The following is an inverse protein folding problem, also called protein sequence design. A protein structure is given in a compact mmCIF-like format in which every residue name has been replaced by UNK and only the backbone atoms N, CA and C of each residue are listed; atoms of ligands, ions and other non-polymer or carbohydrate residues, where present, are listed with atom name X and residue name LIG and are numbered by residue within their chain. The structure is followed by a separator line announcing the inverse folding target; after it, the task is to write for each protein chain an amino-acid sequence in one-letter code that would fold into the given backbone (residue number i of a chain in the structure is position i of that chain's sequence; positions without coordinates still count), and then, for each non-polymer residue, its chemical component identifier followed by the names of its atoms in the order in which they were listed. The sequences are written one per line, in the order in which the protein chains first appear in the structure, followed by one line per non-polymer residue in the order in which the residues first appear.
data_IF_037177180570
#
_entry.id   IF_037177180570
#
_cell.length_a   1.000
_cell.length_b   1.000
_cell.length_c   1.000
_cell.angle_alpha   90.00
_cell.angle_beta   90.00
_cell.angle_gamma   90.00
#
_symmetry.space_group_name_H-M   'P 1'
#
loop_
_entity.id
_entity.type
_entity.pdbx_description
1 polymer ?
#
# COMPACT_ATOMS: atom_id res chain seq x y z
N UNK A 1 5.74 -15.60 -2.72
CA UNK A 1 6.08 -14.10 -2.97
C UNK A 1 5.65 -13.10 -1.89
N UNK A 2 6.39 -11.93 -1.37
CA UNK A 2 5.65 -10.60 -0.87
C UNK A 2 4.78 -10.04 -1.48
N UNK A 3 4.54 -9.82 -3.46
CA UNK A 3 4.17 -9.32 -3.87
C UNK A 3 2.46 -9.72 -4.16
N UNK A 4 2.58 -11.14 -4.06
CA UNK A 4 1.59 -11.70 -4.00
C UNK A 4 0.30 -11.40 -2.61
N UNK A 5 0.65 -11.01 -2.17
CA UNK A 5 -0.07 -10.75 -0.57
C UNK A 5 -0.12 -9.35 -0.59
N UNK A 6 1.18 -8.30 -0.38
CA UNK A 6 1.15 -6.63 -0.65
C UNK A 6 1.17 -6.03 -1.95
N UNK A 7 0.75 -6.51 -2.90
CA UNK A 7 0.79 -5.68 -4.12
C UNK A 7 -0.83 -5.44 -4.33
N UNK A 8 -1.00 -4.49 -5.34
CA UNK A 8 -2.54 -3.76 -5.36
C UNK A 8 -3.46 -4.93 -5.88
N UNK A 9 -3.28 -5.86 -6.79
CA UNK A 9 -3.98 -6.83 -7.24
C UNK A 9 -4.10 -8.04 -6.07
N UNK A 10 -3.20 -7.71 -5.20
CA UNK A 10 -3.49 -8.93 -3.93
C UNK A 10 -4.29 -8.38 -3.21
N UNK A 11 -4.03 -6.62 -2.97
CA UNK A 11 -5.56 -6.02 -2.41
C UNK A 11 -6.99 -6.41 -2.81
N UNK A 12 -7.01 -6.32 -4.12
CA UNK A 12 -8.37 -6.37 -4.82
C UNK A 12 -8.78 -7.96 -4.22
N UNK A 13 -7.62 -9.24 -4.93
CA UNK A 13 -8.33 -10.68 -4.62
C UNK A 13 -8.63 -10.57 -2.79
N UNK A 14 -7.89 -10.37 -2.41
CA UNK A 14 -8.46 -10.13 -0.94
C UNK A 14 -9.76 -9.17 -0.72
N UNK A 15 -9.83 -8.48 -1.06
CA UNK A 15 -11.70 -7.55 -1.38
C UNK A 15 -12.40 -8.20 -1.71
N UNK A 16 -12.52 -9.14 -2.69
CA UNK A 16 -13.42 -10.02 -3.92
C UNK A 16 -13.38 -11.31 -2.49
N UNK A 17 -12.27 -11.94 -1.91
CA UNK A 17 -12.31 -12.99 -1.13
C UNK A 17 -13.21 -12.43 0.31
N UNK A 18 -12.86 -11.49 0.39
CA UNK A 18 -13.91 -11.09 1.95
C UNK A 18 -15.11 -10.42 1.63
N UNK A 19 -15.50 -9.90 0.12
CA UNK A 19 -17.27 -9.96 -0.13
C UNK A 19 -17.87 -10.90 -0.32
N UNK A 20 -16.66 -12.67 -1.05
CA UNK A 20 -17.74 -13.61 -0.92
C UNK A 20 -17.86 -14.08 0.18
N UNK A 21 -17.28 -14.19 1.27
CA UNK A 21 -17.53 -14.41 2.70
C UNK A 21 -18.50 -13.63 3.42
N UNK A 22 -18.61 -12.31 3.09
CA UNK A 22 -19.51 -11.23 4.29
C UNK A 22 -20.73 -10.56 3.19
N UNK A 23 -21.61 -11.62 2.74
CA UNK A 23 -22.53 -10.87 1.74
C UNK A 23 -23.43 -9.61 2.30
N UNK A 24 -23.23 -9.39 3.26
CA UNK A 24 -24.27 -7.84 4.14
C UNK A 24 -23.36 -6.78 4.04
N UNK A 25 -21.83 -6.80 3.19
CA UNK A 25 -21.15 -5.81 3.28
C UNK A 25 -20.94 -4.91 2.39
N UNK A 26 -20.80 -3.62 2.81
CA UNK A 26 -21.54 -1.96 1.90
C UNK A 26 -20.89 -2.54 0.50
N UNK A 27 -19.40 -2.79 0.43
CA UNK A 27 -18.92 -3.29 -0.78
C UNK A 27 -19.29 -3.86 -1.77
N UNK A 28 -20.31 -4.86 -1.59
CA UNK A 28 -21.30 -5.43 -2.85
C UNK A 28 -22.46 -4.25 -3.50
N UNK A 29 -22.43 -3.05 -2.33
CA UNK A 29 -23.25 -2.03 -2.72
C UNK A 29 -22.76 -0.91 -4.00
N UNK A 30 -21.37 -0.78 -3.04
CA UNK A 30 -20.26 0.04 -4.34
C UNK A 30 -20.15 -0.69 -5.59
N UNK A 31 -19.84 -1.62 -5.68
CA UNK A 31 -19.47 -2.56 -7.07
C UNK A 31 -20.82 -3.17 -7.73
N UNK A 32 -22.21 -2.23 -7.22
CA UNK A 32 -23.10 -3.14 -7.89
C UNK A 32 -23.45 -4.59 -8.50
N UNK A 33 -23.24 -5.34 -7.29
CA UNK A 33 -23.25 -6.74 -7.36
C UNK A 33 -21.99 -7.44 -8.35
N UNK A 34 -21.63 -6.78 -8.93
CA UNK A 34 -20.13 -7.21 -10.25
C UNK A 34 -18.82 -6.87 -9.57
N UNK A 35 -18.48 -8.29 -8.91
CA UNK A 35 -16.71 -8.65 -8.48
C UNK A 35 -15.58 -7.69 -9.66
N UNK A 36 -16.24 -7.72 -10.58
CA UNK A 36 -14.78 -7.35 -12.01
C UNK A 36 -14.67 -5.68 -11.73
N UNK A 37 -15.85 -4.97 -10.87
CA UNK A 37 -15.63 -3.69 -10.59
C UNK A 37 -14.89 -3.27 -9.59
N UNK A 38 -14.41 -4.31 -8.45
CA UNK A 38 -13.49 -3.94 -7.57
C UNK A 38 -11.90 -3.32 -7.76
N UNK A 39 -11.88 -2.74 -7.17
CA UNK A 39 -10.57 -2.15 -7.64
C UNK A 39 -9.86 -1.58 -6.11
N UNK A 40 -8.17 -1.51 -6.25
CA UNK A 40 -7.44 -1.12 -5.11
C UNK A 40 -8.38 0.04 -3.72
N UNK A 41 -9.49 0.78 -3.95
CA UNK A 41 -9.55 1.53 -3.50
C UNK A 41 -11.10 0.95 -2.42
N UNK A 42 -11.76 0.30 -3.20
CA UNK A 42 -12.87 -0.50 -2.69
C UNK A 42 -12.97 -1.22 -1.12
N UNK A 43 -12.24 -1.37 -0.61
CA UNK A 43 -11.93 -1.75 0.64
C UNK A 43 -11.84 -0.35 1.46
N UNK A 44 -10.50 0.22 0.99
CA UNK A 44 -10.23 1.75 1.85
C UNK A 44 -11.35 2.24 2.10
N UNK A 45 -12.41 2.57 1.04
CA UNK A 45 -13.63 3.25 0.79
C UNK A 45 -14.83 2.69 1.58
N UNK A 46 -15.15 1.75 1.53
CA UNK A 46 -15.82 0.64 2.34
C UNK A 46 -15.54 0.88 3.83
N UNK A 47 -14.38 0.78 4.31
CA UNK A 47 -13.47 0.73 5.75
C UNK A 47 -13.81 2.41 6.33
N UNK A 48 -13.91 3.17 5.53
CA UNK A 48 -14.40 4.51 5.95
C UNK A 48 -15.88 5.10 6.43
N UNK A 49 -16.34 4.23 5.74
CA UNK A 49 -18.17 3.95 5.85
C UNK A 49 -18.17 3.19 6.73
N UNK A 50 -17.15 2.56 7.51
CA UNK A 50 -17.64 1.95 8.57
C UNK A 50 -17.59 -0.13 8.52
N UNK A 51 -17.42 -0.43 7.24
CA UNK A 51 -18.07 -1.71 6.79
C UNK A 51 -16.90 -2.56 7.87
N UNK A 52 -17.32 -3.64 8.22
CA UNK A 52 -15.86 -4.43 9.28
C UNK A 52 -15.55 -5.39 8.52
N UNK A 53 -15.78 -5.74 7.24
CA UNK A 53 -15.38 -6.75 6.64
C UNK A 53 -14.30 -5.81 5.77
N UNK A 54 -14.49 -4.76 5.18
CA UNK A 54 -13.34 -4.34 4.48
C UNK A 54 -12.08 -3.72 5.98
N UNK A 55 -13.08 -3.02 6.58
CA UNK A 55 -11.29 -2.57 7.71
C UNK A 55 -10.44 -4.01 7.74
N UNK A 56 -11.41 -5.54 8.12
CA UNK A 56 -10.07 -6.71 8.46
C UNK A 56 -9.42 -6.97 7.00
N UNK A 57 -9.52 -6.36 5.95
CA UNK A 57 -9.31 -6.75 4.56
C UNK A 57 -7.77 -5.52 4.67
N UNK A 58 -8.32 -4.03 4.94
CA UNK A 58 -7.23 -3.22 5.22
C UNK A 58 -6.23 -3.65 6.42
N UNK A 59 -6.26 -4.01 7.47
CA UNK A 59 -6.02 -4.08 8.28
C UNK A 59 -4.89 -5.23 8.06
N UNK A 60 -5.44 -6.36 7.32
CA UNK A 60 -4.54 -7.51 7.28
C UNK A 60 -3.68 -7.16 6.20
N UNK A 61 -4.02 -6.53 4.62
CA UNK A 61 -2.94 -5.95 3.92
C UNK A 61 -2.19 -4.92 4.27
N UNK A 62 -2.38 -3.88 5.23
CA UNK A 62 -1.43 -3.40 5.77
C UNK A 62 -0.53 -4.09 6.93
N UNK A 63 -0.63 -5.34 7.28
CA UNK A 63 0.00 -6.58 8.03
C UNK A 63 1.02 -6.62 7.23
N UNK A 64 0.77 -7.33 5.78
CA UNK A 64 1.26 -8.01 5.09
C UNK A 64 2.61 -6.68 4.21
N UNK A 65 2.35 -5.93 3.99
CA UNK A 65 3.60 -4.08 3.51
C UNK A 65 4.18 -4.15 4.42
N UNK A 66 3.58 -4.09 5.93
CA UNK A 66 4.24 -4.37 7.06
C UNK A 66 6.04 -4.88 7.49
N UNK A 67 5.20 -6.26 6.94
CA UNK A 67 6.15 -7.69 7.00
C UNK A 67 7.25 -7.48 6.28
N UNK A 68 6.80 -6.84 4.96
CA UNK A 68 8.01 -6.69 3.96
C UNK A 68 8.50 -5.51 4.15
N UNK A 69 7.83 -4.40 4.63
CA UNK A 69 9.16 -3.02 4.50
C UNK A 69 10.23 -3.73 5.69
N UNK A 70 9.53 -4.01 7.11
CA UNK A 70 10.57 -4.30 8.32
C UNK A 70 11.65 -4.76 7.67
N UNK A 71 11.59 -6.35 6.67
CA UNK A 71 12.69 -6.59 6.21
C UNK A 71 13.56 -5.70 5.66
N UNK A 72 13.02 -5.18 4.78
CA UNK A 72 14.27 -3.73 3.61
C UNK A 72 14.81 -3.04 4.56
N UNK A 73 13.85 -2.83 6.15
CA UNK A 73 14.48 -1.84 7.29
C UNK A 73 15.50 -2.24 7.86
N UNK A 74 15.61 -3.66 8.27
CA UNK A 74 15.90 -4.30 8.77
C UNK A 74 17.61 -4.97 8.44
N UNK A 75 17.61 -5.27 6.70
CA UNK A 75 18.45 -5.62 6.15
C UNK A 75 19.47 -3.91 5.65
N UNK A 76 18.55 -3.43 4.92
CA UNK A 76 19.18 -2.36 4.33
C UNK A 76 19.63 -0.29 5.04
N UNK A 77 18.66 -0.65 5.92
CA UNK A 77 18.48 0.54 7.02
C UNK A 77 18.34 1.93 6.12
N UNK A 78 17.43 1.92 5.26
CA UNK A 78 17.83 3.33 4.30
C UNK A 78 16.79 4.26 5.51
N UNK A 79 17.10 5.48 4.44
CA UNK A 79 16.79 6.80 5.66
C UNK A 79 15.53 6.75 4.85
N UNK A 80 15.04 6.71 3.83
CA UNK A 80 13.87 6.80 3.13
C UNK A 80 13.24 5.53 2.55
N UNK A 81 11.95 5.44 2.83
CA UNK A 81 11.46 4.10 1.61
C UNK A 81 10.19 5.02 1.04
N UNK A 82 9.87 5.09 -0.32
CA UNK A 82 8.73 5.66 -0.87
C UNK A 82 7.80 4.74 -1.64
N UNK A 83 6.58 4.76 -1.35
CA UNK A 83 5.29 3.86 -1.49
C UNK A 83 4.80 4.62 -3.10
N UNK A 84 4.99 3.93 -4.01
CA UNK A 84 4.24 4.20 -4.76
C UNK A 84 3.23 2.99 -5.23
N UNK A 85 2.67 3.35 -7.19
CA UNK A 85 1.66 3.03 -7.64
C UNK A 85 0.01 3.17 -6.90
N UNK A 86 -0.99 2.73 -7.30
CA UNK A 86 -2.00 3.30 -7.05
C UNK A 86 -2.78 3.27 -5.76
N UNK A 87 -2.15 2.17 -4.71
CA UNK A 87 -2.11 2.03 -2.88
C UNK A 87 -2.09 3.52 -2.38
N UNK A 88 -0.64 3.99 -3.20
CA UNK A 88 0.18 5.34 -2.83
C UNK A 88 -0.97 6.56 -2.36
N UNK A 89 -2.09 6.49 -3.06
CA UNK A 89 -3.29 7.51 -3.59
C UNK A 89 -3.81 7.66 -2.14
N UNK A 90 -3.98 6.76 -1.42
CA UNK A 90 -5.21 6.71 -0.01
C UNK A 90 -4.34 7.62 0.98
N UNK A 91 -5.60 7.71 1.56
CA UNK A 91 -4.67 8.70 2.51
C UNK A 91 -3.78 8.58 3.36
N UNK A 92 -3.14 9.53 3.92
CA UNK A 92 -2.10 9.38 4.93
C UNK A 92 -2.36 8.06 6.16
N UNK A 93 -3.79 9.05 7.01
CA UNK A 93 -4.00 8.41 8.31
C UNK A 93 -4.74 6.48 7.73
N UNK A 94 -4.67 6.04 6.61
CA UNK A 94 -5.12 5.39 6.02
C UNK A 94 -4.04 4.59 5.70
N UNK A 95 -3.14 4.34 5.04
CA UNK A 95 -1.99 3.81 5.03
C UNK A 95 -0.48 4.44 5.55
N UNK A 96 -0.38 5.30 5.19
CA UNK A 96 1.21 5.75 5.42
C UNK A 96 1.35 5.95 7.21
N UNK A 97 0.25 6.29 8.19
CA UNK A 97 0.32 6.97 9.50
C UNK A 97 0.76 5.34 10.47
N UNK A 98 -0.60 4.22 9.72
CA UNK A 98 -0.14 2.95 10.30
C UNK A 98 0.47 2.04 9.86
N UNK A 99 1.03 2.07 8.78
CA UNK A 99 2.10 1.61 8.31
C UNK A 99 3.60 1.91 8.82
N UNK A 100 3.61 3.34 9.11
CA UNK A 100 5.27 3.54 9.73
C UNK A 100 5.11 3.34 10.90
N UNK A 101 3.99 3.49 11.80
CA UNK A 101 3.62 2.58 12.88
C UNK A 101 4.42 0.86 13.37
N UNK A 102 3.41 0.17 12.19
CA UNK A 102 3.72 -1.29 12.12
C UNK A 102 5.10 -1.57 12.11
N UNK A 103 5.78 -1.02 10.83
CA UNK A 103 7.24 -1.29 10.58
C UNK A 103 7.64 -0.11 11.79
N UNK A 104 8.07 0.75 12.85
CA UNK A 104 8.77 0.89 13.65
C UNK A 104 8.52 -0.32 14.73
N UNK A 105 7.54 -0.63 14.85
CA UNK A 105 7.33 -1.80 15.94
C UNK A 105 8.16 -3.23 15.68
N UNK A 106 8.18 -3.32 14.62
CA UNK A 106 8.57 -4.70 14.16
C UNK A 106 9.74 -4.71 13.27
N UNK A 107 10.77 -3.54 13.67
CA UNK A 107 12.42 -3.10 13.24
C UNK A 107 12.87 -3.29 14.65
N UNK A 108 14.20 -4.02 14.42
CA UNK A 108 15.60 -4.10 15.46
C UNK A 108 16.09 -2.41 15.30
N UNK A 109 16.05 -1.81 16.87
CA UNK A 109 16.77 -0.71 16.46
C UNK A 109 15.55 0.18 17.00
N UNK A 110 14.46 -0.03 17.53
CA UNK A 110 13.07 0.58 17.28
C UNK A 110 13.40 2.05 18.61
N UNK A 111 14.64 1.82 19.67
CA UNK A 111 15.08 3.02 20.08
C UNK A 111 16.27 3.77 19.43
N UNK A 112 16.58 3.74 18.39
CA UNK A 112 17.25 4.43 17.97
C UNK A 112 17.13 5.65 17.62
N UNK A 113 17.94 6.79 17.35
CA UNK A 113 17.82 8.32 17.35
C UNK A 113 16.62 8.25 15.70
N UNK A 114 17.34 7.95 15.14
CA UNK A 114 17.06 7.31 13.72
C UNK A 114 16.59 6.41 12.82
N UNK A 115 15.10 6.45 12.61
CA UNK A 115 14.10 5.45 11.97
C UNK A 115 13.92 5.68 10.00
N UNK A 116 13.92 4.71 9.45
CA UNK A 116 13.37 4.97 8.23
C UNK A 116 12.06 5.59 8.00
N UNK A 117 12.06 6.43 7.11
CA UNK A 117 10.82 7.40 7.19
C UNK A 117 10.41 7.01 5.75
N UNK A 118 8.84 6.52 5.74
CA UNK A 118 8.01 6.12 4.57
C UNK A 118 7.59 7.18 4.38
N UNK A 119 7.38 7.63 2.98
CA UNK A 119 6.67 8.67 2.21
C UNK A 119 5.86 7.83 0.91
N UNK A 120 5.25 9.38 0.48
CA UNK A 120 4.50 8.64 -0.84
C UNK A 120 5.53 9.37 -2.25
N UNK A 121 5.40 8.36 -3.26
CA UNK A 121 6.31 8.72 -4.29
C UNK A 121 5.63 10.00 -5.10
N UNK A 122 5.98 11.03 -5.38
CA UNK A 122 5.38 12.19 -5.87
C UNK A 122 4.72 12.07 -7.64
N UNK A 123 5.99 11.35 -7.70
CA UNK A 123 5.26 11.07 -9.40
C UNK A 123 4.43 10.62 -10.00
N UNK A 124 4.18 9.76 -8.74
CA UNK A 124 2.83 8.40 -9.63
C UNK A 124 3.65 7.89 -10.94
N UNK A 125 2.64 7.75 -11.47
CA UNK A 125 2.19 6.78 -13.22
C UNK A 125 3.67 7.91 -13.65
N UNK A 126 3.88 8.99 -13.53
CA UNK A 126 4.89 9.67 -14.39
C UNK A 126 6.59 9.36 -14.12
N UNK A 127 6.95 8.47 -13.12
CA UNK A 127 8.26 8.94 -12.66
C UNK A 127 8.94 8.54 -13.81
N UNK A 128 7.99 6.63 -14.31
CA UNK A 128 9.41 6.30 -15.18
C UNK A 128 9.48 7.05 -16.71
N UNK A 129 8.00 7.48 -16.80
CA UNK A 129 8.60 8.25 -18.52
C UNK A 129 9.50 9.62 -17.98
N UNK A 130 9.54 10.29 -16.63
CA UNK A 130 10.17 11.43 -16.32
C UNK A 130 11.81 10.76 -16.20
N UNK A 131 11.66 9.67 -16.03
CA UNK A 131 13.21 9.18 -15.45
C UNK A 131 13.86 8.56 -16.91
N UNK A 132 13.02 8.49 -17.69
CA UNK A 132 13.53 8.07 -18.97
C UNK A 132 14.44 9.38 -19.70
N UNK A 133 13.35 9.95 -19.81
CA UNK A 133 13.55 11.33 -20.55
C UNK A 133 14.93 12.04 -19.47
N UNK A 134 14.82 11.81 -18.46
CA UNK A 134 15.93 12.54 -17.85
C UNK A 134 17.94 11.97 -17.93
N UNK A 135 17.41 10.13 -18.13
CA UNK A 135 18.44 9.84 -18.93
C UNK A 135 19.01 9.48 -20.38
N UNK A 136 18.08 10.01 -21.38
CA UNK A 136 18.14 10.58 -22.36
C UNK A 136 19.15 11.88 -22.53
N UNK A 137 19.26 12.81 -21.54
CA UNK A 137 19.25 14.19 -21.52
C UNK A 137 20.60 14.13 -20.70
N UNK A 138 21.02 12.99 -19.83
CA UNK A 138 22.56 12.61 -19.28
C UNK A 138 22.96 11.85 -20.69
N UNK A 139 22.70 11.05 -21.83
CA UNK A 139 23.83 10.51 -22.82
C UNK A 139 23.73 11.45 -23.65
N UNK A 140 22.85 13.14 -23.44
CA UNK A 140 23.92 14.04 -24.53
C UNK A 140 24.77 14.76 -24.14
N UNK A 141 24.68 15.07 -22.82
CA UNK A 141 25.68 16.16 -22.25
C UNK A 141 27.10 15.23 -21.92
N UNK A 142 27.95 14.05 -22.87
CA UNK A 142 28.92 13.13 -22.61
C UNK A 142 29.11 12.99 -24.15
#
# INVERSE_FOLDING_TARGET
CWERYASANALIRQTMAAMDQCKDSIMWGMVGGDLSRVDGCTAFEAMRKGDAAARAVVDQYLRYLADGLSNFVNIFQPEVIALGGGVSHERDEDLLLPLQRMVLEDCFGREADRHTRLAKAKLGNDAGIIGAALLGLQAQGR
#
